data_IF_231756592027
#
_entry.id   IF_231756592027
#
_cell.length_a   1.000
_cell.length_b   1.000
_cell.length_c   1.000
_cell.angle_alpha   90.00
_cell.angle_beta   90.00
_cell.angle_gamma   90.00
#
_symmetry.space_group_name_H-M   'P 1'
#
loop_
_entity.id
_entity.type
_entity.pdbx_description
1 polymer ?
#
# COMPACT_ATOMS: atom_id res chain seq x y z
N UNK A 1 -9.15 -18.70 8.32
CA UNK A 1 -10.18 -19.25 7.54
C UNK A 1 -10.72 -18.52 6.00
N UNK A 2 -10.70 -17.25 6.43
CA UNK A 2 -11.15 -16.35 5.38
C UNK A 2 -9.99 -16.73 3.94
N UNK A 3 -8.71 -16.36 4.57
CA UNK A 3 -7.40 -16.68 3.38
C UNK A 3 -7.77 -18.10 2.82
N UNK A 4 -8.32 -18.93 3.28
CA UNK A 4 -8.09 -20.26 2.53
C UNK A 4 -9.33 -20.43 1.89
N UNK A 5 -10.55 -19.23 2.44
CA UNK A 5 -11.75 -19.68 1.46
C UNK A 5 -11.66 -18.47 0.10
N UNK A 6 -10.74 -17.96 0.31
CA UNK A 6 -10.28 -16.64 -0.91
C UNK A 6 -9.41 -17.83 -1.90
N UNK A 7 -7.85 -18.16 -1.33
CA UNK A 7 -7.62 -19.57 -2.15
C UNK A 7 -8.52 -20.70 -2.85
N UNK A 8 -9.59 -20.92 -2.26
CA UNK A 8 -10.34 -21.92 -2.85
C UNK A 8 -11.40 -21.08 -3.98
N UNK A 9 -11.96 -20.27 -3.81
CA UNK A 9 -12.34 -19.24 -4.70
C UNK A 9 -11.47 -18.79 -5.85
N UNK A 10 -10.42 -19.22 -5.79
CA UNK A 10 -9.25 -19.05 -6.85
C UNK A 10 -9.78 -17.22 -7.33
N UNK A 11 -9.83 -16.26 -6.20
CA UNK A 11 -9.62 -15.06 -6.22
C UNK A 11 -8.50 -14.35 -6.29
N UNK A 12 -7.82 -14.33 -5.88
CA UNK A 12 -6.47 -14.06 -6.15
C UNK A 12 -5.65 -14.28 -7.42
N UNK A 13 -5.85 -15.27 -7.60
CA UNK A 13 -5.79 -15.75 -8.95
C UNK A 13 -6.00 -15.27 -10.08
N UNK A 14 -7.68 -14.77 -9.93
CA UNK A 14 -8.36 -14.14 -10.95
C UNK A 14 -8.34 -12.87 -11.33
N UNK A 15 -8.28 -12.24 -9.55
CA UNK A 15 -7.58 -10.87 -9.95
C UNK A 15 -6.30 -10.27 -10.38
N UNK A 16 -5.26 -11.22 -10.17
CA UNK A 16 -3.74 -11.17 -11.09
C UNK A 16 -3.86 -11.51 -12.19
N UNK A 17 -4.51 -12.32 -12.50
CA UNK A 17 -4.98 -12.35 -14.30
C UNK A 17 -5.52 -11.38 -14.52
N UNK A 18 -6.49 -10.42 -14.00
CA UNK A 18 -7.53 -9.65 -14.57
C UNK A 18 -6.85 -8.43 -14.25
N UNK A 19 -5.86 -8.34 -13.51
CA UNK A 19 -4.90 -6.86 -13.64
C UNK A 19 -3.62 -7.12 -14.67
N UNK A 20 -3.04 -8.22 -14.49
CA UNK A 20 -1.55 -8.14 -15.78
C UNK A 20 -2.71 -8.42 -17.62
N UNK A 21 -4.09 -8.54 -17.35
CA UNK A 21 -4.62 -8.55 -18.72
C UNK A 21 -4.79 -6.52 -19.20
N UNK A 22 -5.01 -6.04 -18.31
CA UNK A 22 -5.48 -4.69 -18.57
C UNK A 22 -3.97 -3.73 -19.79
N UNK A 23 -3.65 -4.28 -20.02
CA UNK A 23 -2.11 -3.64 -20.77
C UNK A 23 -1.72 -2.36 -20.47
N UNK A 24 -1.27 -1.71 -19.10
CA UNK A 24 -1.32 -0.95 -18.59
C UNK A 24 0.42 -0.89 -18.09
N UNK A 25 0.84 0.45 -18.07
CA UNK A 25 2.33 0.36 -17.15
C UNK A 25 2.31 -0.61 -15.93
N UNK A 26 3.06 -1.13 -15.50
CA UNK A 26 2.68 -1.95 -14.24
C UNK A 26 3.12 -1.08 -13.12
N UNK A 27 3.78 0.01 -13.10
CA UNK A 27 3.60 1.02 -12.38
C UNK A 27 2.56 1.96 -11.85
N UNK A 28 1.73 2.04 -13.40
CA UNK A 28 0.21 2.88 -13.28
C UNK A 28 -0.70 2.04 -12.65
N UNK A 29 -0.49 0.42 -12.63
CA UNK A 29 -1.26 -0.36 -11.54
C UNK A 29 -1.11 -0.46 -10.49
N UNK A 30 0.19 -0.55 -10.08
CA UNK A 30 0.75 -0.23 -8.51
C UNK A 30 0.22 0.82 -7.69
N UNK A 31 0.40 2.23 -8.90
CA UNK A 31 -0.36 3.11 -8.01
C UNK A 31 -1.81 3.57 -8.13
N UNK A 32 -2.68 2.63 -8.94
CA UNK A 32 -3.84 2.24 -9.07
C UNK A 32 -4.48 1.66 -7.75
N UNK A 33 -3.76 0.79 -7.12
CA UNK A 33 -3.83 -0.22 -6.15
C UNK A 33 -3.42 0.62 -4.88
N UNK A 34 -2.56 1.29 -4.97
CA UNK A 34 -2.06 2.49 -3.81
C UNK A 34 -3.37 3.63 -3.35
N UNK A 35 -3.57 4.26 -4.76
CA UNK A 35 -5.05 4.81 -4.36
C UNK A 35 -6.16 4.00 -3.78
N UNK A 36 -6.23 2.88 -4.14
CA UNK A 36 -7.47 2.22 -3.63
C UNK A 36 -7.11 1.85 -1.75
N UNK A 37 -5.96 1.84 -1.71
CA UNK A 37 -5.50 1.40 -0.72
C UNK A 37 -5.77 3.00 0.47
N UNK A 38 -5.55 3.95 -0.59
CA UNK A 38 -5.63 5.08 0.37
C UNK A 38 -7.19 5.54 0.43
N UNK A 39 -8.47 5.08 -0.40
CA UNK A 39 -9.59 5.18 -0.44
C UNK A 39 -9.97 4.04 0.58
N UNK A 40 -9.57 3.10 0.77
CA UNK A 40 -10.49 1.97 1.67
C UNK A 40 -9.82 2.51 3.24
N UNK A 41 -8.35 3.02 3.32
CA UNK A 41 -8.00 2.79 4.88
C UNK A 41 -8.30 4.23 5.18
N UNK A 42 -9.29 5.30 4.45
CA UNK A 42 -10.52 6.23 5.14
C UNK A 42 -11.27 5.67 5.70
N UNK A 43 -11.94 4.50 5.69
CA UNK A 43 -13.47 4.26 5.88
C UNK A 43 -13.03 2.75 7.01
N UNK A 44 -11.66 2.51 6.81
CA UNK A 44 -11.54 0.85 7.54
C UNK A 44 -10.37 0.97 8.52
N UNK A 45 -10.49 0.20 9.51
CA UNK A 45 -8.86 -0.03 10.07
C UNK A 45 -7.65 -0.46 9.20
N UNK A 46 -6.67 0.12 9.65
CA UNK A 46 -5.56 -0.18 8.84
C UNK A 46 -5.52 -2.02 9.32
N UNK A 47 -5.39 -2.41 10.02
CA UNK A 47 -5.21 -3.89 10.24
C UNK A 47 -5.70 -4.63 9.61
N UNK A 48 -7.42 -4.07 9.79
CA UNK A 48 -8.74 -4.45 9.25
C UNK A 48 -8.70 -4.85 7.54
N UNK A 49 -7.67 -3.69 6.99
CA UNK A 49 -7.53 -3.23 5.67
C UNK A 49 -6.33 -4.26 5.05
N UNK A 50 -5.71 -4.69 6.01
CA UNK A 50 -4.39 -5.31 5.72
C UNK A 50 -4.85 -6.72 5.46
N UNK A 51 -5.52 -7.14 6.62
CA UNK A 51 -5.62 -8.60 6.21
C UNK A 51 -6.64 -9.41 5.70
N UNK A 52 -7.74 -7.55 4.94
CA UNK A 52 -8.81 -8.47 3.76
C UNK A 52 -8.11 -8.21 2.52
N UNK A 53 -7.04 -7.06 2.30
CA UNK A 53 -7.06 -7.16 1.13
C UNK A 53 -5.18 -7.72 0.40
N UNK A 54 -4.23 -7.64 1.44
CA UNK A 54 -3.17 -8.45 0.75
C UNK A 54 -3.22 -9.84 0.46
N UNK A 55 -4.09 -10.88 0.67
CA UNK A 55 -4.26 -12.18 0.25
C UNK A 55 -4.40 -12.32 -1.19
N UNK A 56 -5.16 -10.58 -1.78
CA UNK A 56 -5.69 -10.80 -2.67
C UNK A 56 -4.19 -10.28 -3.78
N UNK A 57 -4.57 -8.67 -3.23
CA UNK A 57 -3.42 -7.72 -3.78
C UNK A 57 -1.75 -8.19 -4.02
N UNK A 58 -1.26 -9.03 -2.51
CA UNK A 58 -0.10 -9.22 -2.94
C UNK A 58 0.18 -10.54 -3.94
N UNK A 59 -0.57 -11.05 -4.42
CA UNK A 59 0.17 -12.00 -5.53
C UNK A 59 0.01 -11.63 -6.65
N UNK A 60 -0.93 -10.51 -7.02
CA UNK A 60 -1.01 -9.67 -7.91
C UNK A 60 0.15 -8.61 -8.00
N UNK A 61 0.58 -8.56 -7.40
CA UNK A 61 1.84 -7.06 -7.31
C UNK A 61 3.05 -7.98 -7.89
N UNK A 62 2.69 -9.45 -7.03
CA UNK A 62 4.04 -9.98 -7.48
C UNK A 62 4.06 -10.94 -9.16
N UNK A 63 2.45 -11.08 -9.70
CA UNK A 63 2.40 -11.47 -10.89
C UNK A 63 2.84 -9.97 -11.83
N UNK A 64 2.64 -8.87 -11.33
CA UNK A 64 3.37 -8.05 -12.46
C UNK A 64 4.71 -7.85 -12.36
N UNK A 65 5.52 -7.92 -10.90
CA UNK A 65 7.12 -8.25 -11.36
C UNK A 65 7.39 -9.40 -11.89
N UNK A 66 6.70 -10.48 -12.50
CA UNK A 66 6.81 -11.52 -13.34
C UNK A 66 6.93 -12.98 -12.40
N UNK A 67 6.35 -12.74 -10.93
CA UNK A 67 6.89 -14.10 -9.77
C UNK A 67 7.32 -13.86 -8.90
N UNK A 68 7.65 -14.75 -7.79
CA UNK A 68 8.04 -14.83 -6.77
C UNK A 68 9.25 -15.01 -7.37
N UNK A 69 10.00 -15.81 -7.68
CA UNK A 69 10.77 -16.31 -8.30
C UNK A 69 11.56 -15.54 -9.14
N UNK A 70 11.12 -14.66 -9.61
CA UNK A 70 11.68 -14.18 -10.69
C UNK A 70 13.33 -13.28 -10.20
N UNK A 71 14.06 -12.79 -11.02
CA UNK A 71 15.49 -13.06 -11.18
C UNK A 71 15.51 -11.39 -11.29
N UNK A 72 16.27 -10.00 -10.49
CA UNK A 72 16.31 -8.79 -10.85
C UNK A 72 16.35 -8.69 -12.78
N UNK A 73 17.43 -8.79 -13.47
CA UNK A 73 16.99 -8.96 -14.52
C UNK A 73 16.12 -9.12 -15.46
N UNK A 74 15.36 -9.70 -15.17
CA UNK A 74 13.99 -10.40 -15.75
C UNK A 74 12.46 -10.11 -15.04
N UNK A 75 12.61 -8.93 -14.27
CA UNK A 75 11.53 -8.52 -13.68
C UNK A 75 11.53 -7.20 -14.39
N UNK A 76 9.98 -6.70 -13.91
CA UNK A 76 9.22 -5.66 -14.64
C UNK A 76 9.55 -4.37 -13.94
N UNK A 77 9.69 -4.32 -12.54
CA UNK A 77 10.27 -3.64 -11.22
C UNK A 77 11.74 -3.05 -11.27
N UNK A 78 12.78 -4.56 -11.96
CA UNK A 78 14.27 -4.01 -11.79
C UNK A 78 14.74 -4.94 -10.45
N UNK A 79 13.42 -5.51 -10.11
CA UNK A 79 13.84 -6.10 -8.71
C UNK A 79 13.80 -7.76 -8.03
N UNK A 80 14.34 -8.24 -7.71
CA UNK A 80 13.76 -10.16 -7.48
C UNK A 80 12.58 -10.15 -6.91
N UNK A 81 11.80 -10.84 -7.01
CA UNK A 81 10.51 -11.47 -6.28
C UNK A 81 10.42 -11.88 -4.52
N UNK A 82 11.46 -11.47 -4.49
CA UNK A 82 11.75 -11.86 -2.67
C UNK A 82 12.01 -9.55 -2.75
N UNK A 83 12.99 -9.25 -3.13
CA UNK A 83 12.66 -7.98 -2.89
C UNK A 83 11.58 -7.02 -3.04
N UNK A 84 10.84 -7.17 -4.19
CA UNK A 84 9.47 -6.60 -4.49
C UNK A 84 8.37 -7.06 -3.06
N UNK A 85 8.43 -8.11 -2.51
CA UNK A 85 7.73 -8.22 -1.86
C UNK A 85 7.96 -7.32 -0.51
N UNK A 86 9.31 -7.05 -0.05
CA UNK A 86 9.39 -6.56 1.15
C UNK A 86 9.41 -4.62 0.75
N UNK A 87 9.86 -4.81 -0.58
CA UNK A 87 9.22 -3.11 -1.10
C UNK A 87 7.77 -2.73 -1.44
N UNK A 88 6.97 -3.74 -1.64
CA UNK A 88 5.56 -3.88 -1.66
C UNK A 88 4.95 -3.39 -0.36
N UNK A 89 5.59 -4.76 0.81
CA UNK A 89 5.49 -4.73 1.81
C UNK A 89 5.31 -3.08 2.74
N UNK A 90 6.58 -2.42 2.53
CA UNK A 90 6.39 -1.26 3.23
C UNK A 90 6.01 -0.01 2.56
N UNK A 91 4.91 -0.03 1.06
CA UNK A 91 4.36 0.97 0.76
C UNK A 91 3.18 0.58 1.11
N UNK A 92 2.45 -0.20 1.10
CA UNK A 92 1.02 -1.00 2.06
C UNK A 92 1.11 -0.40 3.34
N UNK A 93 2.19 -0.87 4.20
CA UNK A 93 2.16 0.08 5.40
C UNK A 93 2.76 0.97 5.41
N UNK A 94 3.18 1.81 4.73
CA UNK A 94 3.36 3.44 4.74
C UNK A 94 1.37 4.29 4.51
N UNK A 95 1.44 3.08 2.94
CA UNK A 95 -0.05 3.76 2.77
C UNK A 95 -1.19 3.28 4.08
N UNK A 96 -0.96 2.52 4.91
CA UNK A 96 -2.06 2.47 6.10
C UNK A 96 -1.58 3.73 7.37
N UNK A 97 -0.64 3.71 7.17
CA UNK A 97 -0.38 4.97 8.24
C UNK A 97 -0.77 6.18 7.18
N UNK A 98 -0.51 6.69 6.43
CA UNK A 98 -1.26 7.77 5.54
C UNK A 98 -2.70 7.85 5.67
N UNK A 99 -3.53 6.50 5.32
CA UNK A 99 -5.19 6.76 5.54
C UNK A 99 -5.06 7.43 6.80
N UNK A 100 -4.80 6.89 8.04
CA UNK A 100 -5.01 7.23 9.32
C UNK A 100 -5.22 8.77 9.76
N UNK A 101 -4.66 9.47 8.87
CA UNK A 101 -4.28 11.06 8.77
C UNK A 101 -5.35 11.40 8.02
N UNK A 102 -5.51 11.09 6.35
CA UNK A 102 -6.18 11.34 5.46
C UNK A 102 -7.66 12.03 5.56
N UNK A 103 -8.27 12.89 5.44
CA UNK A 103 -9.70 13.33 5.32
C UNK A 103 -10.52 12.31 4.23
N UNK A 104 -11.39 12.18 4.78
CA UNK A 104 -12.38 13.07 5.83
C UNK A 104 -12.87 12.04 6.42
N UNK A 105 -12.37 11.22 7.35
CA UNK A 105 -12.69 10.08 8.47
C UNK A 105 -10.77 10.76 9.04
N UNK A 106 -9.76 9.95 8.53
CA UNK A 106 -8.91 10.75 9.57
C UNK A 106 -8.83 9.98 10.70
N UNK A 107 -9.26 8.85 11.18
CA UNK A 107 -9.69 8.44 12.62
C UNK A 107 -8.33 9.01 13.38
N UNK A 108 -7.17 9.49 13.64
CA UNK A 108 -6.15 9.98 14.42
C UNK A 108 -6.48 11.32 14.60
N UNK A 109 -7.10 12.31 13.64
CA UNK A 109 -7.74 13.49 14.09
C UNK A 109 -8.89 13.75 14.70
N UNK A 110 -9.54 12.78 14.89
CA UNK A 110 -10.83 12.94 15.73
C UNK A 110 -10.99 11.92 16.84
N UNK A 111 -9.52 11.28 17.06
CA UNK A 111 -9.21 11.11 18.64
C UNK A 111 -8.61 11.89 19.19
N UNK A 112 -7.62 12.57 18.44
CA UNK A 112 -6.74 14.07 18.94
C UNK A 112 -8.43 14.99 19.26
N UNK A 113 -9.12 15.71 18.55
CA UNK A 113 -9.84 16.21 19.11
C UNK A 113 -11.50 15.55 20.04
N UNK A 114 -11.12 14.43 19.71
CA UNK A 114 -12.13 13.85 21.05
C UNK A 114 -11.47 14.17 22.52
N UNK A 115 -10.02 13.63 22.51
CA UNK A 115 -9.42 13.85 23.87
C UNK A 115 -9.32 15.84 24.25
N UNK A 116 -9.40 16.37 23.04
CA UNK A 116 -8.92 17.78 23.63
C UNK A 116 -10.10 18.54 23.32
N UNK A 117 -11.14 18.60 24.23
CA UNK A 117 -11.80 19.85 23.98
C UNK A 117 -12.00 21.41 23.50
N UNK A 118 -10.77 22.35 23.86
CA UNK A 118 -10.18 23.00 23.21
C UNK A 118 -10.09 23.05 21.71
N UNK A 119 -10.16 22.36 21.13
CA UNK A 119 -9.32 22.53 19.52
C UNK A 119 -10.52 21.63 19.04
N UNK A 120 -11.23 22.31 17.76
CA UNK A 120 -12.00 22.14 16.63
C UNK A 120 -11.07 20.74 15.77
N UNK A 121 -11.88 20.01 15.65
CA UNK A 121 -11.30 18.53 14.32
C UNK A 121 -10.60 19.36 13.10
N UNK A 122 -11.22 20.79 13.09
CA UNK A 122 -10.15 21.11 11.91
C UNK A 122 -9.53 21.96 11.71
N UNK A 123 -9.01 22.11 13.27
CA UNK A 123 -7.80 22.84 13.25
C UNK A 123 -6.59 21.80 13.77
N UNK A 124 -7.06 20.22 14.27
CA UNK A 124 -6.45 19.38 13.99
C UNK A 124 -5.75 18.64 12.35
N UNK A 125 -6.80 18.94 11.83
CA UNK A 125 -6.86 18.54 9.94
C UNK A 125 -5.85 19.64 9.52
N UNK A 126 -5.76 20.89 9.88
CA UNK A 126 -4.83 21.99 9.44
C UNK A 126 -3.40 21.42 10.23
N UNK A 127 -3.29 21.55 11.22
CA UNK A 127 -1.84 20.90 11.75
C UNK A 127 -1.65 19.63 11.21
N UNK A 128 -1.97 18.69 10.52
CA UNK A 128 -2.00 17.30 10.49
C UNK A 128 -1.37 17.22 8.70
N UNK A 129 -1.37 18.80 8.09
CA UNK A 129 -1.63 19.17 6.80
C UNK A 129 -0.12 18.95 6.40
N UNK A 130 0.94 19.68 6.82
CA UNK A 130 2.67 19.56 6.71
C UNK A 130 2.58 17.71 6.60
N UNK A 131 2.57 16.93 7.70
CA UNK A 131 2.96 15.62 7.78
C UNK A 131 1.70 14.59 6.44
N UNK A 132 0.84 15.16 5.95
CA UNK A 132 -0.01 14.69 5.07
C UNK A 132 0.96 14.80 4.03
N UNK A 133 1.62 15.86 3.72
CA UNK A 133 2.80 16.38 2.43
C UNK A 133 3.17 15.31 2.60
N UNK A 134 4.00 15.84 3.61
CA UNK A 134 5.51 14.92 4.08
C UNK A 134 5.47 13.20 3.60
N UNK A 135 4.30 12.76 3.66
CA UNK A 135 4.30 11.60 3.25
C UNK A 135 3.78 11.33 2.18
N UNK A 136 3.18 11.82 1.98
CA UNK A 136 2.72 11.65 -0.09
C UNK A 136 3.90 11.64 -0.67
N UNK A 137 4.85 12.74 0.15
CA UNK A 137 6.30 13.06 -1.08
C UNK A 137 7.12 11.42 -0.33
N UNK A 138 7.08 11.14 0.60
CA UNK A 138 7.56 9.73 0.99
C UNK A 138 7.68 8.74 0.19
N UNK A 139 5.88 8.69 0.06
CA UNK A 139 5.54 7.43 -0.63
C UNK A 139 6.16 7.41 -2.18
N UNK A 140 5.99 8.69 -2.54
CA UNK A 140 6.59 9.01 -3.89
C UNK A 140 8.05 8.76 -4.16
N UNK A 141 8.99 8.80 -3.18
CA UNK A 141 10.17 8.66 -3.20
C UNK A 141 10.45 7.31 -3.40
N UNK A 142 9.45 6.50 -2.32
CA UNK A 142 9.84 5.18 -2.14
C UNK A 142 9.28 4.44 -3.66
N UNK A 143 8.67 5.08 -3.80
CA UNK A 143 8.09 4.34 -5.37
C UNK A 143 9.20 4.54 -6.48
N UNK A 144 9.41 5.68 -6.38
CA UNK A 144 10.93 6.29 -7.73
C UNK A 144 11.87 5.48 -7.37
N UNK A 145 12.24 5.82 -5.85
CA UNK A 145 13.40 4.85 -5.49
C UNK A 145 13.48 3.80 -5.01
N UNK A 146 13.20 2.92 -5.46
CA UNK A 146 13.05 1.32 -4.30
C UNK A 146 14.48 0.94 -3.91
N UNK A 147 14.82 1.64 -4.33
CA UNK A 147 16.51 1.07 -3.50
C UNK A 147 17.08 1.67 -2.28
N UNK A 148 16.23 3.20 -1.99
CA UNK A 148 16.30 3.64 -0.63
C UNK A 148 15.80 2.34 0.39
N UNK A 149 14.88 1.88 -0.14
CA UNK A 149 14.18 0.56 1.15
C UNK A 149 14.95 -0.66 1.21
N UNK A 150 15.36 -0.87 -0.33
CA UNK A 150 16.13 -2.08 -0.47
C UNK A 150 17.71 -2.19 -0.02
N UNK A 151 18.17 -1.32 0.06
CA UNK A 151 19.38 -0.47 0.45
C UNK A 151 20.14 -1.83 1.53
N UNK A 152 18.84 -2.10 2.80
CA UNK A 152 19.34 -2.66 3.97
C UNK A 152 19.09 -4.27 4.14
N UNK A 153 18.31 -4.45 3.39
CA UNK A 153 18.05 -6.04 2.68
C UNK A 153 18.96 -6.55 1.55
N UNK A 154 19.34 -5.91 0.79
CA UNK A 154 20.44 -6.05 0.28
C UNK A 154 21.71 -6.24 0.52
N UNK A 155 22.51 -6.29 1.84
CA UNK A 155 23.07 -6.62 2.77
C UNK A 155 23.13 -7.76 3.47
N UNK A 156 22.17 -8.53 3.41
CA UNK A 156 21.72 -9.56 4.22
C UNK A 156 21.59 -10.91 3.16
#
# INVERSE_FOLDING_TARGET
IYVRFLGFAELPDAFASWITSLNMSPILILICILLVYAVLGMFMDAIGMLLLTLPVVYPAVMALNGGETVSAADSTFGMSGSMCAIWFGILVVKMAEFCLITPPIGLNCFVVAGVREDISVQDVFKGVTPFFIADGLTITILISFPSIVLWLPSLV
#
